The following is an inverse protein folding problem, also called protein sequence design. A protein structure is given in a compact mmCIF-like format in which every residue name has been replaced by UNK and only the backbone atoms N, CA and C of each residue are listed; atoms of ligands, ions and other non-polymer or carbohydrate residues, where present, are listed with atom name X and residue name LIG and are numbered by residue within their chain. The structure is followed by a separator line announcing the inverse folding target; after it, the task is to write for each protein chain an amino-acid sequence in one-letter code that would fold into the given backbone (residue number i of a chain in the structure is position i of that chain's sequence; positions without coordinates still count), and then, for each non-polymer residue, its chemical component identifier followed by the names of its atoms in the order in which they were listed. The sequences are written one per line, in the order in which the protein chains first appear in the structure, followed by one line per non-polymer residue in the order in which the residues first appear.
data_IF_639375770465
#
_entry.id   IF_639375770465
#
_cell.length_a   1.000
_cell.length_b   1.000
_cell.length_c   1.000
_cell.angle_alpha   90.00
_cell.angle_beta   90.00
_cell.angle_gamma   90.00
#
_symmetry.space_group_name_H-M   'P 1'
#
loop_
_entity.id
_entity.type
_entity.pdbx_description
1 polymer ?
#
# COMPACT_ATOMS: atom_id res chain seq x y z
N UNK A 1 26.20 -15.12 -44.67
CA UNK A 1 25.54 -13.84 -45.72
C UNK A 1 24.25 -13.52 -45.03
N UNK A 2 23.47 -12.22 -44.68
CA UNK A 2 22.81 -11.53 -44.18
C UNK A 2 21.61 -12.45 -43.42
N UNK A 3 20.97 -11.54 -42.12
CA UNK A 3 20.73 -10.08 -41.71
C UNK A 3 20.58 -10.29 -40.15
N UNK A 4 20.83 -9.38 -39.77
CA UNK A 4 20.75 -9.11 -38.12
C UNK A 4 18.96 -8.63 -38.07
N UNK A 5 18.08 -8.76 -37.39
CA UNK A 5 16.72 -8.02 -36.97
C UNK A 5 17.04 -7.12 -36.06
N UNK A 6 17.06 -5.79 -36.58
CA UNK A 6 17.00 -4.90 -35.80
C UNK A 6 15.90 -4.24 -34.92
N UNK A 7 16.04 -4.47 -33.39
CA UNK A 7 14.83 -3.73 -32.80
C UNK A 7 14.61 -2.38 -32.85
N UNK A 8 13.26 -1.54 -33.42
CA UNK A 8 12.92 -1.02 -33.48
C UNK A 8 12.50 -0.36 -32.17
N UNK A 9 13.41 0.35 -31.52
CA UNK A 9 12.77 1.21 -30.45
C UNK A 9 12.09 2.69 -30.66
N UNK A 10 10.89 2.86 -30.64
CA UNK A 10 9.97 3.89 -30.99
C UNK A 10 10.17 4.70 -29.37
N UNK A 11 11.07 6.09 -29.98
CA UNK A 11 11.18 6.93 -29.00
C UNK A 11 10.41 7.97 -28.89
N UNK A 12 9.39 8.33 -27.70
CA UNK A 12 8.08 9.33 -27.49
C UNK A 12 8.83 10.79 -28.14
N UNK A 13 8.30 11.31 -29.01
CA UNK A 13 8.35 12.67 -29.43
C UNK A 13 7.32 13.66 -28.67
N UNK A 14 7.70 14.30 -27.68
CA UNK A 14 6.97 15.15 -26.98
C UNK A 14 7.07 16.89 -27.25
N UNK A 15 6.33 16.85 -28.17
CA UNK A 15 6.22 18.63 -28.87
C UNK A 15 5.72 19.53 -27.80
N UNK A 16 6.35 20.48 -27.28
CA UNK A 16 5.71 21.49 -26.26
C UNK A 16 4.80 22.47 -27.63
N UNK A 17 3.54 22.95 -26.44
CA UNK A 17 2.59 23.79 -27.00
C UNK A 17 2.80 25.21 -26.28
N UNK A 18 3.60 25.79 -27.17
CA UNK A 18 3.16 27.51 -26.28
C UNK A 18 2.20 28.18 -26.36
N UNK A 19 1.39 28.63 -25.27
CA UNK A 19 0.55 30.28 -25.15
C UNK A 19 1.09 30.95 -24.48
N UNK A 20 0.96 31.96 -25.23
CA UNK A 20 1.53 33.49 -25.12
C UNK A 20 0.22 34.02 -23.88
N UNK A 21 0.78 34.40 -22.61
CA UNK A 21 0.15 35.38 -22.03
C UNK A 21 0.44 35.28 -20.67
N UNK A 22 1.58 36.53 -20.50
CA UNK A 22 1.76 36.92 -18.62
C UNK A 22 2.62 36.09 -17.53
N UNK A 23 3.18 36.27 -17.02
CA UNK A 23 3.91 36.25 -15.66
C UNK A 23 3.08 35.26 -14.99
N UNK A 24 3.07 34.30 -14.74
CA UNK A 24 2.28 32.83 -13.44
C UNK A 24 3.33 32.01 -14.01
N UNK A 25 3.95 31.75 -12.57
CA UNK A 25 4.76 30.23 -12.54
C UNK A 25 4.21 29.34 -13.24
N UNK A 26 5.16 28.31 -14.31
CA UNK A 26 4.34 27.91 -15.07
C UNK A 26 4.48 26.34 -14.13
N UNK A 27 3.22 26.31 -13.74
CA UNK A 27 3.21 24.95 -13.03
C UNK A 27 2.61 23.91 -13.82
N UNK A 28 4.15 23.16 -14.41
CA UNK A 28 4.04 22.10 -14.94
C UNK A 28 3.20 21.18 -14.41
N UNK A 29 1.83 20.73 -14.61
CA UNK A 29 0.50 19.47 -14.74
C UNK A 29 1.10 18.74 -15.32
N UNK A 30 2.08 17.64 -14.78
CA UNK A 30 2.50 16.32 -15.20
C UNK A 30 1.26 15.61 -15.21
N UNK A 31 0.67 15.23 -16.19
CA UNK A 31 -0.69 14.18 -16.03
C UNK A 31 -0.31 12.85 -15.90
N UNK A 32 -0.52 12.50 -14.89
CA UNK A 32 -0.27 10.97 -14.49
C UNK A 32 -0.90 10.48 -15.45
N UNK A 33 -0.30 9.05 -15.76
CA UNK A 33 -0.25 7.86 -16.58
C UNK A 33 -1.32 7.38 -16.48
N UNK A 34 -2.05 7.38 -14.98
CA UNK A 34 -3.11 6.81 -14.42
C UNK A 34 -4.83 7.61 -14.67
N UNK A 35 -5.65 6.97 -14.63
CA UNK A 35 -6.53 7.44 -14.30
C UNK A 35 -7.21 8.23 -12.96
N UNK A 36 -7.77 9.35 -13.18
CA UNK A 36 -8.37 10.19 -11.99
C UNK A 36 -9.80 9.84 -11.04
N UNK A 37 -10.36 8.85 -12.13
CA UNK A 37 -11.90 8.61 -12.08
C UNK A 37 -12.88 9.98 -11.62
N UNK A 38 -12.47 11.11 -12.49
CA UNK A 38 -13.33 11.93 -12.36
C UNK A 38 -14.57 12.13 -13.05
N UNK A 39 -14.63 11.30 -13.78
CA UNK A 39 -15.82 11.40 -14.67
C UNK A 39 -16.55 10.24 -14.84
N UNK A 40 -17.78 10.05 -15.45
CA UNK A 40 -18.29 8.63 -15.21
C UNK A 40 -18.16 8.35 -17.01
N UNK A 41 -18.40 7.10 -16.64
CA UNK A 41 -18.04 5.85 -18.12
C UNK A 41 -19.43 5.02 -18.10
N UNK A 42 -19.99 4.44 -19.19
CA UNK A 42 -20.76 3.20 -19.50
C UNK A 42 -20.11 2.21 -17.96
N UNK A 43 -18.91 2.04 -18.21
CA UNK A 43 -18.51 0.75 -17.51
C UNK A 43 -18.58 1.59 -15.71
N UNK A 44 -18.36 2.87 -15.57
CA UNK A 44 -18.59 3.36 -14.17
C UNK A 44 -19.10 3.96 -13.71
N UNK A 45 -19.91 3.70 -13.11
CA UNK A 45 -21.29 4.04 -13.27
C UNK A 45 -21.67 4.17 -11.45
N UNK A 46 -20.78 4.21 -10.25
CA UNK A 46 -21.05 4.07 -9.33
C UNK A 46 -20.34 4.93 -8.60
N UNK A 47 -20.77 5.82 -7.98
CA UNK A 47 -20.22 7.36 -7.57
C UNK A 47 -19.60 6.91 -5.94
N UNK A 48 -18.55 7.26 -5.76
CA UNK A 48 -17.60 7.40 -4.34
C UNK A 48 -17.54 8.45 -4.43
N UNK A 49 -17.86 9.05 -3.40
CA UNK A 49 -18.05 10.62 -2.49
C UNK A 49 -17.28 10.63 -1.53
N UNK A 50 -15.71 11.38 -1.98
CA UNK A 50 -15.33 11.63 -0.91
C UNK A 50 -15.13 13.57 -0.34
N UNK A 51 -15.10 13.82 0.28
CA UNK A 51 -15.58 15.32 0.75
C UNK A 51 -16.14 16.10 -0.49
N UNK A 52 -15.59 16.76 -0.91
CA UNK A 52 -16.29 17.17 -2.41
C UNK A 52 -15.82 16.96 -3.67
N UNK A 53 -15.13 15.96 -3.37
CA UNK A 53 -14.59 15.19 -4.54
C UNK A 53 -15.52 13.25 -5.09
N UNK A 54 -16.08 13.85 -6.73
CA UNK A 54 -16.83 12.69 -6.40
C UNK A 54 -15.64 11.57 -7.51
N UNK A 55 -15.98 9.56 -7.17
CA UNK A 55 -14.61 9.42 -7.84
C UNK A 55 -16.00 7.91 -8.67
N UNK A 56 -15.38 8.20 -9.71
CA UNK A 56 -16.82 7.14 -10.57
C UNK A 56 -15.83 5.64 -11.31
N UNK A 57 -16.51 4.87 -10.48
CA UNK A 57 -15.79 3.15 -10.12
C UNK A 57 -16.77 2.22 -11.16
N UNK A 58 -16.50 1.19 -11.19
CA UNK A 58 -17.31 0.03 -11.75
C UNK A 58 -17.26 -1.04 -10.72
N UNK A 59 -18.81 -0.50 -10.23
CA UNK A 59 -19.36 -1.72 -8.70
C UNK A 59 -19.37 -3.12 -9.11
N UNK A 60 -19.08 -3.33 -10.14
CA UNK A 60 -18.82 -4.99 -10.78
C UNK A 60 -17.57 -5.71 -9.58
N UNK A 61 -16.71 -4.72 -10.48
CA UNK A 61 -15.12 -5.17 -9.66
C UNK A 61 -15.37 -4.74 -8.26
N UNK A 62 -15.40 -4.00 -7.83
CA UNK A 62 -15.68 -3.52 -5.94
C UNK A 62 -16.45 -5.15 -5.39
N UNK A 63 -17.49 -5.34 -6.32
CA UNK A 63 -18.20 -6.65 -5.43
C UNK A 63 -17.39 -7.56 -5.64
N UNK A 64 -16.37 -7.55 -6.50
CA UNK A 64 -16.24 -8.94 -6.44
C UNK A 64 -14.50 -9.12 -5.97
N UNK A 65 -14.16 -7.70 -5.63
CA UNK A 65 -12.88 -7.54 -4.32
C UNK A 65 -13.47 -7.65 -2.88
N UNK A 66 -14.77 -7.08 -2.54
CA UNK A 66 -15.43 -7.31 -1.36
C UNK A 66 -17.23 -7.53 -1.11
N UNK A 67 -16.94 -8.34 -0.19
CA UNK A 67 -18.34 -9.00 0.36
C UNK A 67 -19.29 -7.45 0.52
N UNK A 68 -18.19 -6.47 1.05
CA UNK A 68 -19.56 -5.11 1.77
C UNK A 68 -19.70 -4.78 0.62
N UNK A 69 -19.29 -4.32 -0.74
CA UNK A 69 -19.44 -3.66 -1.79
C UNK A 69 -20.06 -4.74 -2.84
N UNK A 70 -20.18 -5.92 -2.51
CA UNK A 70 -21.24 -6.75 -3.33
C UNK A 70 -22.69 -6.86 -2.91
N UNK A 71 -22.89 -6.49 -1.35
CA UNK A 71 -24.08 -6.30 -0.86
C UNK A 71 -24.83 -4.99 -0.67
N UNK A 72 -23.66 -3.79 -0.80
CA UNK A 72 -24.12 -2.47 -0.81
C UNK A 72 -24.52 -1.92 -2.36
N UNK A 73 -23.61 -2.45 -3.39
CA UNK A 73 -23.99 -2.50 -4.59
C UNK A 73 -25.18 -3.56 -5.38
N UNK A 74 -25.21 -4.53 -4.80
CA UNK A 74 -25.81 -5.51 -5.63
C UNK A 74 -27.20 -6.34 -4.56
N UNK A 75 -26.83 -5.98 -3.11
CA UNK A 75 -28.12 -6.52 -2.25
C UNK A 75 -29.67 -5.72 -2.46
N UNK A 76 -30.80 -6.14 -1.32
CA UNK A 76 -31.98 -5.82 -1.63
C UNK A 76 -32.32 -4.32 -1.36
N UNK A 77 -31.32 -3.65 -1.11
CA UNK A 77 -30.87 -2.17 -0.62
C UNK A 77 -29.87 -1.81 -1.82
N UNK A 78 -30.13 -1.97 -2.73
CA UNK A 78 -28.83 -1.49 -4.20
C UNK A 78 -28.62 0.06 -3.97
N UNK A 79 -27.62 0.68 -3.66
CA UNK A 79 -27.14 2.11 -3.76
C UNK A 79 -26.08 2.32 -4.90
N UNK A 80 -26.23 3.37 -5.53
CA UNK A 80 -25.89 3.68 -6.59
C UNK A 80 -24.40 4.88 -6.36
N UNK A 81 -24.28 5.45 -5.27
CA UNK A 81 -23.82 6.34 -4.30
C UNK A 81 -22.73 6.10 -2.73
N UNK A 82 -21.72 5.62 -2.61
CA UNK A 82 -21.52 6.02 -1.52
C UNK A 82 -20.52 7.44 -0.94
N UNK A 83 -20.91 7.59 0.25
CA UNK A 83 -19.81 8.65 1.12
C UNK A 83 -19.01 8.20 2.18
N UNK A 84 -17.62 8.52 1.66
CA UNK A 84 -16.99 7.97 2.70
C UNK A 84 -16.27 9.38 2.96
N UNK A 85 -16.61 10.24 4.79
CA UNK A 85 -15.64 11.14 5.35
C UNK A 85 -14.54 10.88 6.35
N UNK A 86 -13.85 9.65 6.21
CA UNK A 86 -12.74 9.33 7.17
C UNK A 86 -11.17 8.85 6.17
N UNK A 87 -11.52 8.76 4.73
CA UNK A 87 -10.26 8.90 3.92
C UNK A 87 -9.80 10.41 3.01
N UNK A 88 -8.97 10.36 3.35
CA UNK A 88 -8.88 11.75 2.23
C UNK A 88 -8.72 11.07 0.66
N UNK A 89 -9.02 12.58 -0.49
CA UNK A 89 -9.39 12.40 -1.85
C UNK A 89 -8.39 11.70 -2.34
N UNK A 90 -7.42 12.22 -2.19
CA UNK A 90 -5.63 11.50 -2.60
C UNK A 90 -5.52 10.56 -2.59
N UNK A 91 -5.86 10.14 -1.05
CA UNK A 91 -5.71 8.34 -0.78
C UNK A 91 -6.76 7.73 -1.34
N UNK A 92 -7.20 7.75 -1.64
CA UNK A 92 -8.49 7.09 -2.11
C UNK A 92 -8.43 7.33 -3.86
N UNK A 93 -8.36 7.99 -4.27
CA UNK A 93 -7.47 8.22 -5.53
C UNK A 93 -5.86 7.54 -5.31
N UNK A 94 -5.02 7.07 -4.98
CA UNK A 94 -3.74 6.48 -5.04
C UNK A 94 -4.58 4.98 -4.74
N UNK A 95 -5.19 4.90 -3.39
CA UNK A 95 -5.63 3.99 -3.75
C UNK A 95 -6.97 2.63 -4.80
N UNK A 96 -7.46 3.76 -5.75
CA UNK A 96 -8.32 3.26 -6.56
C UNK A 96 -7.45 2.97 -7.79
N UNK A 97 -6.21 3.80 -7.82
CA UNK A 97 -4.88 3.47 -8.96
C UNK A 97 -4.16 2.23 -8.77
N UNK A 98 -3.89 2.01 -7.67
CA UNK A 98 -3.76 0.07 -7.00
C UNK A 98 -4.87 -0.75 -6.93
N UNK A 99 -6.11 -0.86 -7.54
CA UNK A 99 -7.01 -2.07 -7.25
C UNK A 99 -7.41 -1.88 -9.15
N UNK A 100 -8.05 -0.87 -9.25
CA UNK A 100 -7.91 -0.91 -10.82
C UNK A 100 -7.39 -0.96 -11.84
N UNK A 101 -7.70 -1.39 -12.71
CA UNK A 101 -6.86 -1.63 -14.27
C UNK A 101 -8.19 -0.80 -15.03
N UNK A 102 -7.62 0.50 -15.07
CA UNK A 102 -7.84 1.59 -16.34
C UNK A 102 -6.46 2.84 -16.23
N UNK A 103 -5.87 2.65 -17.44
CA UNK A 103 -5.91 1.81 -18.40
C UNK A 103 -4.59 0.67 -17.92
N UNK A 104 -3.58 0.98 -16.82
CA UNK A 104 -3.10 0.28 -15.74
C UNK A 104 -3.41 0.19 -14.37
N UNK A 105 -2.66 -0.54 -14.20
CA UNK A 105 -3.33 -1.02 -12.20
C UNK A 105 -1.65 -0.22 -12.01
N UNK A 106 -2.12 1.02 -11.03
CA UNK A 106 -0.54 1.16 -10.58
C UNK A 106 -0.05 0.53 -9.60
N UNK A 107 1.60 -0.09 -9.99
CA UNK A 107 2.16 -1.31 -8.99
C UNK A 107 1.97 -0.94 -7.53
N UNK A 108 2.03 -2.19 -6.78
CA UNK A 108 2.22 -2.13 -4.96
C UNK A 108 3.59 -1.08 -5.33
N UNK A 109 4.17 -0.66 -3.97
CA UNK A 109 5.11 -0.20 -3.91
C UNK A 109 5.41 0.13 -2.32
N UNK A 110 6.53 0.47 -1.90
CA UNK A 110 6.68 0.89 -0.60
C UNK A 110 6.10 2.38 0.05
N UNK A 111 6.11 3.12 -0.89
CA UNK A 111 5.35 4.32 -0.73
C UNK A 111 3.92 3.93 -0.34
N UNK A 112 2.73 3.31 -1.24
CA UNK A 112 1.61 3.40 -0.85
C UNK A 112 1.33 1.96 -0.54
N UNK A 113 1.76 1.01 -0.41
CA UNK A 113 1.27 -0.24 0.30
C UNK A 113 0.52 -0.11 2.01
N UNK A 114 1.09 0.27 3.08
CA UNK A 114 0.35 1.02 4.07
C UNK A 114 -0.48 1.40 4.09
N UNK A 115 -1.19 2.71 2.88
CA UNK A 115 -2.43 2.61 2.49
C UNK A 115 -3.55 2.25 2.08
N UNK A 116 -2.34 1.29 0.93
CA UNK A 116 -3.55 -0.11 0.28
C UNK A 116 -3.99 -0.56 1.22
N UNK A 117 -3.20 -1.40 2.13
CA UNK A 117 -3.68 -2.73 2.93
C UNK A 117 -4.55 -1.92 3.94
N UNK A 118 -4.41 -0.74 4.93
CA UNK A 118 -5.47 -0.06 5.37
C UNK A 118 -6.92 -0.10 5.03
N UNK A 119 -6.97 0.39 3.29
CA UNK A 119 -8.47 0.99 2.52
C UNK A 119 -9.00 -0.11 1.98
N UNK A 120 -8.14 -1.10 2.13
CA UNK A 120 -8.40 -2.94 1.62
C UNK A 120 -8.67 -3.37 2.68
N UNK A 121 -8.64 -3.27 4.13
CA UNK A 121 -8.99 -3.82 5.38
C UNK A 121 -10.39 -3.45 5.74
N UNK A 122 -10.25 -1.83 5.21
CA UNK A 122 -11.92 -1.32 6.01
C UNK A 122 -12.70 -1.96 4.91
N UNK A 123 -12.73 -1.88 3.46
CA UNK A 123 -13.85 -2.53 2.56
C UNK A 123 -13.79 -3.53 2.83
N UNK A 124 -12.90 -4.86 3.63
CA UNK A 124 -12.72 -5.96 3.37
C UNK A 124 -12.66 -6.70 1.98
N UNK A 125 -11.72 -6.33 1.27
CA UNK A 125 -11.33 -6.44 0.29
C UNK A 125 -10.18 -7.56 0.19
N UNK A 126 -10.41 -8.66 0.98
CA UNK A 126 -9.66 -10.31 0.65
C UNK A 126 -8.33 -10.49 0.09
N UNK A 127 -8.73 -10.39 -1.37
CA UNK A 127 -7.58 -10.16 -2.26
C UNK A 127 -6.86 -9.49 -2.57
N UNK A 128 -6.96 -8.04 -2.27
CA UNK A 128 -6.23 -7.02 -1.93
C UNK A 128 -5.20 -7.26 -1.04
N UNK A 129 -5.78 -7.75 0.69
CA UNK A 129 -5.10 -7.64 1.39
C UNK A 129 -3.88 -8.61 1.52
N UNK A 130 -4.54 -9.62 0.60
CA UNK A 130 -3.10 -11.03 0.43
C UNK A 130 -2.25 -10.67 -0.33
N UNK A 131 -2.69 -9.92 -1.16
CA UNK A 131 -1.67 -9.28 -2.24
C UNK A 131 -0.98 -7.88 -1.66
N UNK A 132 -1.35 -7.57 -1.03
CA UNK A 132 -0.71 -6.65 -0.33
C UNK A 132 0.48 -7.38 1.27
N UNK A 133 -0.30 -8.01 1.87
CA UNK A 133 0.60 -9.41 2.49
C UNK A 133 1.74 -9.93 2.11
N UNK A 134 1.61 -10.58 1.20
CA UNK A 134 2.67 -11.01 0.12
C UNK A 134 3.86 -9.71 -0.73
N UNK A 135 3.31 -8.51 -1.14
CA UNK A 135 4.23 -8.09 -0.94
C UNK A 135 4.99 -6.96 -0.12
N UNK A 136 4.52 -7.27 1.64
CA UNK A 136 5.57 -7.06 2.35
C UNK A 136 6.07 -8.50 2.52
N UNK A 137 6.07 -9.16 2.99
CA UNK A 137 6.50 -10.75 3.09
C UNK A 137 8.11 -10.51 2.07
N UNK A 138 7.48 -10.23 0.64
CA UNK A 138 8.92 -10.05 0.08
C UNK A 138 10.12 -8.94 -0.02
N UNK A 139 9.72 -8.13 0.35
CA UNK A 139 10.05 -6.74 0.89
C UNK A 139 10.77 -6.45 2.52
N UNK A 140 10.02 -6.89 2.98
CA UNK A 140 10.62 -6.69 4.26
C UNK A 140 11.80 -6.82 5.10
N UNK A 141 12.48 -8.13 3.91
CA UNK A 141 14.05 -7.62 3.96
C UNK A 141 14.68 -6.24 3.93
N UNK A 142 14.06 -5.46 2.38
CA UNK A 142 14.77 -4.13 2.37
C UNK A 142 13.83 -3.04 2.68
N UNK A 143 13.03 -3.12 3.37
CA UNK A 143 12.61 -1.45 3.65
C UNK A 143 13.40 -1.57 4.91
N UNK A 144 13.55 0.35 4.89
CA UNK A 144 14.45 1.07 5.75
C UNK A 144 13.54 1.05 6.48
N UNK A 145 14.03 1.83 7.96
CA UNK A 145 13.57 1.51 9.78
C UNK A 145 11.92 2.42 9.79
N UNK A 146 12.13 3.22 9.07
CA UNK A 146 10.30 4.28 9.06
C UNK A 146 9.70 3.61 8.01
N UNK A 147 9.76 2.35 7.22
CA UNK A 147 8.89 1.77 6.14
C UNK A 147 8.46 0.92 6.60
N UNK A 148 9.10 0.17 7.17
CA UNK A 148 9.43 -1.06 8.26
C UNK A 148 8.38 -0.32 9.41
N UNK A 149 8.56 0.23 10.07
CA UNK A 149 7.45 0.55 11.08
C UNK A 149 6.16 1.19 10.75
N UNK A 150 6.26 2.29 9.38
CA UNK A 150 4.63 2.50 8.87
C UNK A 150 4.02 1.05 8.40
N UNK A 151 4.78 0.14 8.03
CA UNK A 151 4.30 -0.96 7.28
C UNK A 151 3.90 -1.77 8.81
N UNK A 152 4.70 -2.02 9.79
CA UNK A 152 3.79 -2.95 10.98
C UNK A 152 3.21 -2.15 11.74
N UNK A 153 2.96 -0.88 11.71
CA UNK A 153 1.82 -0.41 12.32
C UNK A 153 0.34 -0.40 11.35
N UNK A 154 0.46 -0.84 10.46
CA UNK A 154 -0.51 -0.91 9.23
C UNK A 154 -1.19 -1.92 9.06
N UNK A 155 -0.31 -3.11 9.34
CA UNK A 155 -0.55 -4.89 9.35
C UNK A 155 -1.29 -5.05 10.56
N UNK A 156 -0.71 -4.29 12.27
CA UNK A 156 -1.33 -4.64 13.30
C UNK A 156 -2.78 -3.90 13.72
N UNK A 157 -3.30 -3.29 12.39
CA UNK A 157 -4.34 -2.81 12.65
C UNK A 157 -4.84 -3.63 12.02
N UNK A 158 -4.70 -4.26 10.93
CA UNK A 158 -5.98 -4.70 10.22
C UNK A 158 -5.47 -6.45 10.47
N UNK A 159 -4.61 -7.11 10.60
CA UNK A 159 -4.23 -8.40 10.86
C UNK A 159 -2.74 -8.31 11.63
N UNK A 160 -3.10 -8.52 13.36
CA UNK A 160 -2.03 -8.53 13.63
C UNK A 160 -1.29 -10.22 13.99
N UNK A 161 -2.42 -10.84 13.45
CA UNK A 161 -1.99 -12.69 13.95
C UNK A 161 -1.96 -12.96 12.76
N UNK A 162 -1.59 -12.33 11.62
CA UNK A 162 -0.86 -12.72 10.43
C UNK A 162 0.50 -13.20 10.22
N UNK A 163 0.87 -14.01 9.42
CA UNK A 163 1.88 -14.38 9.44
C UNK A 163 3.32 -13.54 8.76
N UNK A 164 2.87 -12.30 8.38
CA UNK A 164 3.32 -10.72 7.81
C UNK A 164 3.52 -10.34 8.92
N UNK A 165 3.17 -10.24 9.96
CA UNK A 165 3.24 -9.51 11.43
C UNK A 165 4.26 -10.50 12.08
N UNK A 166 4.41 -11.53 12.02
CA UNK A 166 5.57 -11.93 12.77
C UNK A 166 6.53 -11.83 12.23
N UNK A 167 6.64 -11.94 10.62
CA UNK A 167 8.08 -11.76 10.11
C UNK A 167 8.60 -10.13 10.55
N UNK A 168 7.60 -9.48 10.13
CA UNK A 168 8.07 -7.47 10.71
C UNK A 168 8.37 -7.38 12.27
N UNK A 169 7.57 -8.04 12.91
CA UNK A 169 8.19 -8.65 14.51
C UNK A 169 9.39 -8.87 14.81
N UNK A 170 9.54 -9.98 13.76
CA UNK A 170 11.43 -10.05 13.94
C UNK A 170 12.49 -8.86 12.98
N UNK A 171 11.78 -8.59 12.18
CA UNK A 171 13.21 -7.69 11.46
C UNK A 171 13.02 -6.48 12.99
N UNK A 172 11.83 -6.33 13.85
CA UNK A 172 12.34 -5.13 14.09
C UNK A 172 12.84 -5.19 15.26
N UNK A 173 12.70 -6.28 15.93
CA UNK A 173 13.61 -6.97 17.06
C UNK A 173 14.87 -6.98 16.74
N UNK A 174 15.50 -7.24 15.07
CA UNK A 174 16.92 -6.98 15.11
C UNK A 174 17.57 -5.88 14.94
N UNK A 175 16.95 -4.84 14.99
CA UNK A 175 17.52 -3.72 15.14
C UNK A 175 18.11 -3.42 15.97
N UNK A 176 19.08 -3.02 16.28
CA UNK A 176 20.40 -2.23 17.43
C UNK A 176 19.51 -1.79 18.56
N UNK A 177 19.57 -1.78 19.58
CA UNK A 177 18.77 -1.17 20.97
C UNK A 177 18.37 0.37 20.57
N UNK A 178 19.78 1.01 20.10
CA UNK A 178 20.04 2.99 20.02
C UNK A 178 19.11 3.17 19.12
N UNK A 179 19.21 2.32 17.64
CA UNK A 179 18.22 2.54 16.60
C UNK A 179 16.78 2.50 17.04
N UNK A 180 16.32 1.53 17.82
CA UNK A 180 14.82 1.36 18.01
C UNK A 180 14.58 2.07 19.44
N UNK A 181 15.43 2.52 19.68
CA UNK A 181 14.86 3.66 21.28
C UNK A 181 14.65 5.39 20.29
N UNK A 182 15.35 4.97 19.15
CA UNK A 182 14.84 6.39 18.35
C UNK A 182 13.59 6.33 17.80
N UNK A 183 12.84 5.01 17.16
CA UNK A 183 11.60 4.98 16.85
C UNK A 183 10.44 6.06 17.19
N UNK A 184 9.08 6.22 16.33
CA UNK A 184 8.37 6.79 16.90
C UNK A 184 7.10 5.89 17.52
N UNK A 185 7.39 4.84 18.57
CA UNK A 185 6.97 3.89 19.70
C UNK A 185 5.54 4.67 19.77
N UNK A 186 5.34 5.41 20.05
CA UNK A 186 3.99 5.87 20.47
C UNK A 186 3.09 6.11 19.24
N UNK A 187 3.34 6.41 18.27
CA UNK A 187 2.32 5.08 17.08
C UNK A 187 1.91 3.89 16.92
N UNK A 188 2.92 3.10 17.77
CA UNK A 188 2.53 1.81 17.36
C UNK A 188 1.86 1.33 18.78
N UNK A 189 0.81 0.59 18.30
CA UNK A 189 0.23 -0.45 19.76
C UNK A 189 0.89 -1.37 20.40
N UNK A 190 0.68 -0.87 22.21
CA UNK A 190 1.42 -1.48 23.02
C UNK A 190 1.67 -2.93 23.12
N UNK A 191 1.16 -3.45 22.68
CA UNK A 191 1.12 -4.76 22.56
C UNK A 191 2.20 -5.29 21.64
N UNK A 192 2.16 -4.55 20.19
CA UNK A 192 3.14 -5.23 19.19
C UNK A 192 4.24 -4.51 19.70
N UNK A 193 4.67 -3.46 20.44
CA UNK A 193 5.91 -3.16 21.19
C UNK A 193 6.26 -4.05 21.95
N UNK A 194 5.30 -5.04 23.07
CA UNK A 194 6.05 -5.27 23.87
C UNK A 194 6.59 -6.87 23.17
N UNK A 195 5.73 -7.56 22.31
CA UNK A 195 5.80 -8.34 21.39
C UNK A 195 7.51 -8.17 20.63
N UNK A 196 7.68 -7.37 20.30
CA UNK A 196 9.09 -6.80 19.65
C UNK A 196 10.54 -6.69 20.50
N UNK A 197 10.05 -6.00 21.83
CA UNK A 197 11.10 -6.35 23.18
C UNK A 197 11.12 -7.58 23.57
N UNK A 198 9.95 -8.40 23.46
CA UNK A 198 9.91 -10.03 23.75
C UNK A 198 10.82 -10.44 22.82
N UNK A 199 10.55 -11.00 21.58
CA UNK A 199 11.38 -11.38 20.96
C UNK A 199 12.95 -10.66 20.41
N UNK A 200 13.04 -9.54 20.99
CA UNK A 200 14.32 -9.13 20.89
C UNK A 200 15.20 -9.55 22.26
N UNK A 201 14.56 -9.95 23.44
CA UNK A 201 14.96 -10.29 24.56
C UNK A 201 15.25 -12.08 24.38
N UNK A 202 14.44 -12.18 24.10
CA UNK A 202 14.63 -14.05 23.07
C UNK A 202 16.02 -14.35 21.99
N UNK A 203 16.16 -13.05 21.45
CA UNK A 203 16.80 -13.58 20.52
C UNK A 203 18.11 -13.67 21.35
N UNK A 204 18.49 -12.37 22.05
CA UNK A 204 19.66 -12.00 23.26
C UNK A 204 19.77 -13.40 24.02
N UNK A 205 18.98 -13.65 24.76
CA UNK A 205 19.07 -15.13 24.85
C UNK A 205 19.10 -16.22 24.65
N UNK A 206 19.01 -16.52 23.63
CA UNK A 206 19.57 -17.72 22.61
C UNK A 206 21.03 -17.45 21.85
N UNK A 207 21.25 -16.07 21.43
CA UNK A 207 22.90 -15.75 21.53
C UNK A 207 23.55 -16.04 22.15
N UNK A 208 23.58 -15.55 23.62
CA UNK A 208 24.14 -15.69 25.13
C UNK A 208 24.41 -17.51 25.17
N UNK A 209 23.16 -17.99 25.06
CA UNK A 209 23.47 -20.24 25.48
C UNK A 209 24.23 -20.43 24.33
N UNK A 210 24.13 -19.60 22.59
CA UNK A 210 24.55 -20.47 21.90
C UNK A 210 26.57 -20.31 22.40
N UNK A 211 27.15 -18.91 22.79
CA UNK A 211 28.24 -18.46 23.14
C UNK A 211 28.76 -19.67 24.17
N UNK A 212 27.70 -19.57 25.43
CA UNK A 212 28.02 -20.72 26.57
C UNK A 212 28.26 -21.75 26.18
N UNK A 213 27.27 -22.90 25.22
CA UNK A 213 27.88 -23.82 24.55
C UNK A 213 29.06 -23.55 23.65
N UNK A 214 29.73 -22.78 23.15
CA UNK A 214 30.68 -22.84 22.16
C UNK A 214 32.08 -22.78 23.59
N UNK A 215 31.63 -22.41 24.63
CA UNK A 215 32.85 -21.86 24.84
C UNK A 215 33.17 -23.14 26.22
N UNK A 216 32.02 -23.97 26.52
CA UNK A 216 32.27 -24.86 27.08
C UNK A 216 33.04 -26.44 26.70
N UNK A 217 32.78 -26.19 25.01
CA UNK A 217 33.31 -27.61 23.90
C UNK A 217 34.73 -27.26 23.37
N UNK A 218 35.29 -25.72 24.39
CA UNK A 218 37.25 -26.18 23.96
C UNK A 218 37.75 -26.10 24.90
#
# INVERSE_FOLDING_TARGET
MYGSEVIYTEAEQTEPFTVFGGMSEEIVVSKSCYDDFASPTPWRSFEIIVEERSFFVNAGWLAELSPFFAEYCFGEDAHRSLIIDDIKPSDMLEFFRCIFFCPMRKPLSVGNISLVLRVASRFEMKPVVARCEQFVARTANTLDRERLFQVTCAVSHCDPNSSTMSVLVDKLASIKEEDLSQMQFSQMPGDVVAEVYTQKFRERERKRQQWCCLISSI
#
